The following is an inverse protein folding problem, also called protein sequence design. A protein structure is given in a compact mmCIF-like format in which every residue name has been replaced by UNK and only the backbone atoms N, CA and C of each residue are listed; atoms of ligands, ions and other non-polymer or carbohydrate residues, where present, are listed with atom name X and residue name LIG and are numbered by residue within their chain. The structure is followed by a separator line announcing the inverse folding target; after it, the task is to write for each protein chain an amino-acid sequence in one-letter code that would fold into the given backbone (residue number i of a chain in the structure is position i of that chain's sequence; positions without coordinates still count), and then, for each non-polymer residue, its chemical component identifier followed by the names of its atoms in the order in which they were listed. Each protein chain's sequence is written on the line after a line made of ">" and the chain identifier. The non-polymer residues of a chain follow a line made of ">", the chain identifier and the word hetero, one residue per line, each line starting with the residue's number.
data_IF_354013677834
#
_entry.id   IF_354013677834
#
_cell.length_a   1.000
_cell.length_b   1.000
_cell.length_c   1.000
_cell.angle_alpha   90.00
_cell.angle_beta   90.00
_cell.angle_gamma   90.00
#
_symmetry.space_group_name_H-M   'P 1'
#
loop_
_entity.id
_entity.type
_entity.pdbx_description
1 polymer ?
#
# COMPACT_ATOMS: atom_id res chain seq x y z
N UNK A 1 11.43 -13.12 10.60
CA UNK A 1 10.64 -13.59 10.73
C UNK A 1 9.71 -14.92 10.58
N UNK A 2 9.05 -15.66 11.03
CA UNK A 2 9.01 -17.36 10.78
C UNK A 2 7.06 -17.53 10.37
N UNK A 3 7.15 -18.10 9.35
CA UNK A 3 5.89 -18.71 9.13
C UNK A 3 5.36 -19.46 9.71
N UNK A 4 4.44 -19.53 9.89
CA UNK A 4 3.45 -20.29 10.81
C UNK A 4 2.19 -20.71 10.25
N UNK A 5 1.04 -22.15 10.99
CA UNK A 5 -0.06 -21.86 10.69
C UNK A 5 -0.34 -20.55 12.14
N UNK A 6 -1.39 -19.84 11.79
CA UNK A 6 -2.01 -19.33 12.31
C UNK A 6 -2.78 -19.18 13.68
N UNK A 7 -2.63 -20.61 13.79
CA UNK A 7 -3.09 -20.89 15.39
C UNK A 7 -2.27 -20.93 16.35
N UNK A 8 -0.77 -21.87 15.41
CA UNK A 8 0.45 -22.12 16.25
C UNK A 8 1.63 -20.46 16.42
N UNK A 9 1.00 -19.65 15.20
CA UNK A 9 1.70 -17.77 15.62
C UNK A 9 1.11 -17.53 17.03
N UNK A 10 -0.43 -17.85 16.71
CA UNK A 10 -1.18 -16.57 18.24
C UNK A 10 -0.51 -17.59 19.89
N UNK A 11 -0.45 -18.73 19.76
CA UNK A 11 -0.37 -19.53 20.70
C UNK A 11 1.75 -19.28 21.28
N UNK A 12 1.91 -18.73 20.31
CA UNK A 12 3.42 -18.35 20.67
C UNK A 12 3.22 -16.95 20.91
N UNK A 13 2.17 -15.94 20.40
CA UNK A 13 2.26 -13.89 20.18
C UNK A 13 1.56 -13.65 21.90
N UNK A 14 1.13 -14.84 22.16
CA UNK A 14 0.20 -14.62 23.46
C UNK A 14 0.95 -14.72 25.07
N UNK A 15 1.39 -15.69 24.96
CA UNK A 15 2.40 -15.64 26.02
C UNK A 15 3.60 -14.82 26.16
N UNK A 16 3.90 -14.63 25.22
CA UNK A 16 5.01 -13.05 24.77
C UNK A 16 4.49 -11.62 25.03
N UNK A 17 3.68 -11.49 25.26
CA UNK A 17 2.80 -10.05 25.22
C UNK A 17 2.54 -10.00 26.59
N UNK A 18 2.11 -11.45 27.06
CA UNK A 18 1.89 -11.75 29.13
C UNK A 18 3.30 -11.46 29.87
N UNK A 19 4.10 -11.82 28.91
CA UNK A 19 5.85 -12.30 29.53
C UNK A 19 6.10 -10.71 29.48
N UNK A 20 5.68 -9.55 28.63
CA UNK A 20 5.92 -8.15 28.84
C UNK A 20 6.87 -8.25 27.23
N UNK A 21 7.74 -9.37 26.48
CA UNK A 21 8.36 -9.04 25.90
C UNK A 21 7.91 -8.06 24.66
N UNK A 22 8.84 -7.42 23.85
CA UNK A 22 8.39 -7.00 22.50
C UNK A 22 7.80 -8.35 21.32
N UNK A 23 7.11 -7.90 20.74
CA UNK A 23 6.44 -9.56 20.40
C UNK A 23 5.75 -8.68 18.61
N UNK A 24 5.51 -9.12 17.45
CA UNK A 24 4.80 -9.30 16.49
C UNK A 24 4.46 -10.09 15.66
N UNK A 25 2.65 -9.98 15.49
CA UNK A 25 2.34 -11.21 15.12
C UNK A 25 1.43 -10.26 13.31
N UNK A 26 2.11 -10.88 12.23
CA UNK A 26 1.24 -10.53 11.24
C UNK A 26 0.46 -11.59 10.68
N UNK A 27 -1.02 -11.35 10.63
CA UNK A 27 -1.89 -12.40 10.02
C UNK A 27 -2.29 -12.28 8.78
N UNK A 28 -2.87 -13.16 8.07
CA UNK A 28 -3.79 -12.88 6.92
C UNK A 28 -5.26 -13.67 7.56
N UNK A 29 -5.83 -12.45 7.11
CA UNK A 29 -7.90 -12.60 7.36
C UNK A 29 -8.26 -13.04 6.72
N UNK A 30 -7.83 -12.12 5.74
CA UNK A 30 -8.63 -12.89 3.73
C UNK A 30 -7.41 -12.77 2.75
N UNK A 31 -7.61 -13.36 1.71
CA UNK A 31 -6.43 -13.50 0.60
C UNK A 31 -6.78 -11.54 0.15
N UNK A 32 -5.54 -11.43 0.40
CA UNK A 32 -5.47 -9.69 0.38
C UNK A 32 -5.48 -8.81 1.22
N UNK A 33 -5.68 -9.24 2.57
CA UNK A 33 -5.90 -8.18 4.21
C UNK A 33 -5.31 -9.02 4.68
N UNK A 34 -4.40 -8.44 5.67
CA UNK A 34 -3.56 -8.65 6.59
C UNK A 34 -3.54 -7.79 7.46
N UNK A 35 -3.64 -8.46 9.28
CA UNK A 35 -3.59 -7.48 9.82
C UNK A 35 -1.96 -7.69 10.69
N UNK A 36 -1.19 -6.68 11.31
CA UNK A 36 -0.62 -6.76 12.21
C UNK A 36 -0.79 -6.40 13.79
N UNK A 37 -0.22 -7.10 14.36
CA UNK A 37 -0.26 -6.76 15.94
C UNK A 37 0.89 -6.40 16.79
N UNK A 38 1.18 -5.38 17.17
CA UNK A 38 2.38 -5.17 18.02
C UNK A 38 2.18 -5.50 19.91
N UNK A 39 2.85 -6.42 20.33
CA UNK A 39 3.11 -6.14 21.89
C UNK A 39 4.07 -5.47 22.23
N UNK A 40 3.51 -4.51 23.55
CA UNK A 40 4.25 -4.36 24.73
C UNK A 40 5.31 -3.32 24.06
N UNK A 41 4.19 -2.09 23.40
CA UNK A 41 5.08 -1.21 23.23
C UNK A 41 5.44 0.05 24.28
N UNK A 42 6.38 0.36 24.83
CA UNK A 42 6.61 1.35 25.80
C UNK A 42 6.62 2.76 25.42
N UNK A 43 6.06 3.57 26.16
CA UNK A 43 6.38 4.80 26.43
C UNK A 43 7.02 5.54 25.17
N UNK A 44 7.06 6.36 24.25
CA UNK A 44 8.30 7.02 23.30
C UNK A 44 9.04 6.20 22.50
N UNK A 45 8.67 4.86 22.72
CA UNK A 45 8.98 3.89 21.53
C UNK A 45 8.77 4.37 19.99
N UNK A 46 9.66 4.24 19.00
CA UNK A 46 9.43 4.07 17.78
C UNK A 46 9.40 3.36 16.80
N UNK A 47 8.46 2.85 15.80
CA UNK A 47 7.85 1.63 15.30
C UNK A 47 7.76 2.11 13.80
N UNK A 48 9.21 1.50 13.33
CA UNK A 48 8.94 1.42 11.47
C UNK A 48 8.73 0.20 11.19
N UNK A 49 7.21 0.28 10.44
CA UNK A 49 7.27 -0.91 9.14
C UNK A 49 7.31 -0.60 8.34
N UNK A 50 8.31 -1.40 7.59
CA UNK A 50 8.28 -1.50 5.72
C UNK A 50 7.45 -2.75 5.51
N UNK A 51 7.18 -2.47 4.36
CA UNK A 51 6.17 -3.32 3.40
C UNK A 51 6.78 -2.81 1.91
N UNK A 52 7.25 -4.33 1.32
CA UNK A 52 8.02 -4.08 0.13
C UNK A 52 7.02 -5.46 -0.76
N UNK A 53 6.37 -4.98 -2.07
CA UNK A 53 5.73 -5.69 -3.16
C UNK A 53 5.69 -5.29 -4.31
N UNK A 54 5.98 -6.41 -5.31
CA UNK A 54 5.42 -5.98 -6.26
C UNK A 54 4.45 -6.46 -7.19
N UNK A 55 4.05 -5.75 -7.91
CA UNK A 55 2.61 -6.12 -9.03
C UNK A 55 2.95 -5.39 -10.37
N UNK A 56 2.32 -6.67 -10.99
CA UNK A 56 2.40 -6.62 -12.70
C UNK A 56 1.33 -6.22 -13.23
N UNK A 57 1.16 -4.60 -13.31
CA UNK A 57 0.14 -3.32 -13.73
C UNK A 57 0.15 -3.94 -15.37
N UNK A 58 -1.23 -4.11 -15.59
CA UNK A 58 -1.84 -4.84 -16.85
C UNK A 58 -2.79 -3.48 -18.16
N UNK A 59 -2.87 -2.76 -18.47
CA UNK A 59 -2.59 -1.59 -18.93
C UNK A 59 -4.70 -2.22 -19.53
N UNK A 60 -5.59 -0.95 -18.90
CA UNK A 60 -7.14 -1.19 -19.86
C UNK A 60 -7.16 -0.22 -20.36
N UNK A 61 -7.65 -0.33 -21.52
CA UNK A 61 -7.89 0.99 -22.90
C UNK A 61 -6.47 1.80 -23.11
N UNK A 62 -5.25 1.02 -22.85
CA UNK A 62 -4.11 2.02 -22.86
C UNK A 62 -3.65 2.78 -21.54
N UNK A 63 -4.62 2.56 -20.42
CA UNK A 63 -3.95 3.61 -19.23
C UNK A 63 -3.82 2.23 -18.32
N UNK A 64 -2.47 2.59 -17.65
CA UNK A 64 -1.59 2.16 -16.51
C UNK A 64 -2.39 2.86 -15.17
N UNK A 65 -3.22 1.86 -14.25
CA UNK A 65 -3.66 2.88 -13.35
C UNK A 65 -2.71 1.61 -11.78
N UNK A 66 -2.40 2.41 -10.86
CA UNK A 66 -1.77 2.08 -9.59
C UNK A 66 -2.85 2.39 -8.75
N UNK A 67 -3.36 2.37 -7.92
CA UNK A 67 -4.19 2.13 -6.81
C UNK A 67 -3.52 1.61 -5.25
N UNK A 68 -2.88 2.94 -4.38
CA UNK A 68 -2.80 2.70 -3.06
C UNK A 68 -4.02 2.69 -2.08
N UNK A 69 -4.09 2.38 -1.51
CA UNK A 69 -4.95 1.95 -0.45
C UNK A 69 -4.63 2.67 0.65
N UNK A 70 -5.04 3.52 1.29
CA UNK A 70 -4.40 3.79 2.62
C UNK A 70 -5.24 3.74 3.66
N UNK A 71 -6.55 3.92 3.61
CA UNK A 71 -7.88 3.45 4.36
C UNK A 71 -8.15 2.04 4.26
N UNK A 72 -7.96 1.23 5.46
CA UNK A 72 -8.89 0.33 5.44
C UNK A 72 -9.74 0.28 6.48
N UNK A 73 -10.98 0.25 5.91
CA UNK A 73 -12.12 0.31 6.81
C UNK A 73 -13.61 -0.69 6.09
N UNK A 74 -14.57 -0.21 6.55
CA UNK A 74 -15.99 -0.95 6.41
C UNK A 74 -16.13 -1.59 4.86
N UNK A 75 -15.48 -0.48 3.84
CA UNK A 75 -15.96 -0.66 2.74
C UNK A 75 -15.72 -2.38 2.12
N UNK A 76 -14.64 -2.87 2.93
CA UNK A 76 -14.16 -4.19 2.34
C UNK A 76 -15.15 -5.43 3.26
N UNK A 77 -15.88 -5.06 4.01
CA UNK A 77 -16.77 -5.67 4.94
C UNK A 77 -18.24 -5.44 4.57
N UNK A 78 -18.90 -6.27 4.34
CA UNK A 78 -20.54 -5.83 4.40
C UNK A 78 -20.94 -6.33 5.98
N UNK A 79 -20.31 -6.28 7.27
CA UNK A 79 -20.79 -6.69 8.41
C UNK A 79 -20.12 -5.11 9.19
N UNK A 80 -21.02 -5.17 9.57
CA UNK A 80 -21.54 -3.76 10.96
C UNK A 80 -20.14 -3.94 11.90
N UNK A 81 -19.53 -3.24 12.54
CA UNK A 81 -18.51 -2.94 13.17
C UNK A 81 -18.57 -3.35 14.74
N UNK A 82 -19.91 -3.41 15.06
CA UNK A 82 -20.38 -4.01 16.52
C UNK A 82 -20.67 -5.69 15.94
N UNK A 83 -21.14 -6.01 15.14
CA UNK A 83 -21.43 -7.53 14.76
C UNK A 83 -20.24 -8.18 13.57
N UNK A 84 -18.95 -7.92 13.46
CA UNK A 84 -17.98 -8.45 13.30
C UNK A 84 -17.65 -9.67 13.04
N UNK A 85 -17.56 -10.90 12.84
CA UNK A 85 -17.16 -11.76 13.51
C UNK A 85 -15.19 -11.71 13.48
N UNK A 86 -14.90 -12.62 14.33
CA UNK A 86 -13.17 -12.82 14.73
C UNK A 86 -12.18 -12.32 13.58
N UNK A 87 -12.62 -13.13 12.64
CA UNK A 87 -12.01 -13.16 11.59
C UNK A 87 -12.06 -11.73 10.78
N UNK A 88 -13.18 -10.89 10.86
CA UNK A 88 -13.29 -9.80 10.56
C UNK A 88 -12.68 -8.60 11.43
N UNK A 89 -11.70 -9.06 12.02
CA UNK A 89 -10.98 -7.85 13.27
C UNK A 89 -10.27 -7.02 12.55
N UNK A 90 -9.82 -6.94 11.43
CA UNK A 90 -9.99 -5.31 10.89
C UNK A 90 -11.09 -4.23 11.07
N UNK A 91 -12.30 -4.61 10.60
CA UNK A 91 -13.53 -4.37 10.86
C UNK A 91 -13.59 -3.06 11.81
N UNK A 92 -12.83 -3.72 13.20
CA UNK A 92 -12.85 -3.28 14.16
C UNK A 92 -12.06 -2.37 14.60
N UNK A 93 -10.74 -1.74 13.77
CA UNK A 93 -9.69 -0.96 14.16
C UNK A 93 -10.37 0.46 13.51
N UNK A 94 -9.68 0.88 14.37
CA UNK A 94 -10.47 2.67 14.49
C UNK A 94 -9.98 3.48 12.91
N UNK A 95 -10.48 3.53 12.28
CA UNK A 95 -10.61 4.54 11.24
C UNK A 95 -11.09 5.73 10.60
N UNK A 96 -10.71 6.78 10.23
CA UNK A 96 -11.25 7.81 9.63
C UNK A 96 -12.66 8.04 8.54
N UNK A 97 -13.25 8.42 9.64
CA UNK A 97 -14.76 8.59 8.20
C UNK A 97 -14.77 9.66 7.02
N UNK A 98 -15.55 9.33 6.27
CA UNK A 98 -15.37 10.02 5.58
C UNK A 98 -15.62 11.64 5.33
N UNK A 99 -14.81 12.58 4.77
CA UNK A 99 -14.83 13.82 5.09
C UNK A 99 -14.12 14.30 6.87
N UNK A 100 -13.74 13.68 7.29
CA UNK A 100 -12.83 14.08 8.31
C UNK A 100 -11.16 14.00 8.20
N UNK A 101 -10.87 14.60 8.60
CA UNK A 101 -9.68 15.46 8.93
C UNK A 101 -8.72 13.33 9.35
N UNK A 102 -7.45 13.27 8.69
CA UNK A 102 -6.82 12.41 9.22
C UNK A 102 -5.88 12.28 10.54
N UNK A 103 -5.69 11.65 11.19
CA UNK A 103 -4.85 11.51 12.31
C UNK A 103 -3.10 11.22 11.83
N UNK A 104 -2.94 10.85 10.83
CA UNK A 104 -2.11 10.71 10.74
C UNK A 104 -1.46 11.43 9.22
N UNK A 105 -0.56 11.59 8.69
CA UNK A 105 0.50 12.60 7.22
C UNK A 105 0.78 10.72 6.04
N UNK A 106 0.10 11.48 4.87
CA UNK A 106 0.31 10.51 4.68
C UNK A 106 1.47 11.29 3.03
N UNK A 107 2.95 10.72 2.83
CA UNK A 107 3.30 10.67 1.79
C UNK A 107 3.80 9.65 1.02
N UNK A 108 3.72 10.46 -0.16
CA UNK A 108 4.13 9.60 -1.47
C UNK A 108 4.23 10.06 -2.32
N UNK A 109 5.80 9.33 -2.60
CA UNK A 109 7.07 9.57 -3.87
C UNK A 109 6.81 8.77 -4.36
N UNK A 110 6.59 9.16 -6.01
CA UNK A 110 6.47 7.92 -6.71
C UNK A 110 7.40 8.52 -7.93
N UNK A 111 8.15 7.27 -8.51
CA UNK A 111 8.74 7.52 -9.96
C UNK A 111 8.26 6.35 -11.23
N UNK A 112 7.86 7.25 -11.94
CA UNK A 112 7.26 6.55 -13.10
C UNK A 112 8.29 6.57 -14.53
N UNK A 113 8.96 4.93 -15.16
CA UNK A 113 10.14 5.10 -15.55
C UNK A 113 9.28 4.07 -16.83
N UNK A 114 9.98 4.08 -18.09
CA UNK A 114 9.26 3.58 -19.09
C UNK A 114 10.10 3.72 -20.01
N UNK A 115 10.10 2.80 -21.23
CA UNK A 115 10.51 2.48 -22.46
C UNK A 115 10.37 3.31 -23.24
N UNK A 116 9.47 4.22 -23.43
CA UNK A 116 8.29 5.12 -24.43
C UNK A 116 7.94 6.19 -23.51
N UNK A 117 7.82 7.36 -24.26
CA UNK A 117 7.04 8.34 -23.92
C UNK A 117 6.02 8.41 -22.93
N UNK A 118 6.08 8.85 -21.75
CA UNK A 118 4.35 9.24 -20.77
C UNK A 118 3.86 9.93 -21.17
N UNK A 119 2.34 9.78 -21.07
CA UNK A 119 0.97 10.85 -21.62
C UNK A 119 0.43 10.67 -20.63
N UNK A 120 0.17 11.57 -20.46
CA UNK A 120 -1.49 11.55 -19.68
C UNK A 120 -1.48 11.29 -18.04
N UNK A 121 -0.13 12.01 -17.45
CA UNK A 121 0.12 11.43 -16.37
C UNK A 121 -0.76 12.10 -15.49
N UNK A 122 -1.61 11.80 -14.33
CA UNK A 122 -2.75 12.40 -13.71
C UNK A 122 -2.97 11.54 -12.58
N UNK A 123 -3.50 12.26 -11.19
CA UNK A 123 -4.08 11.89 -10.38
C UNK A 123 -5.42 12.34 -10.29
N UNK A 124 -6.48 10.85 -10.43
CA UNK A 124 -8.23 11.24 -9.75
C UNK A 124 -8.11 11.78 -9.05
N UNK A 125 -7.59 11.34 -7.55
CA UNK A 125 -7.46 11.10 -6.51
C UNK A 125 -7.24 12.32 -5.66
N UNK A 126 -5.91 12.39 -6.20
CA UNK A 126 -5.15 13.45 -5.62
C UNK A 126 -4.27 14.80 -6.26
N UNK A 127 -3.73 15.95 -5.86
CA UNK A 127 -3.03 16.76 -6.88
C UNK A 127 -1.95 16.09 -6.63
N UNK A 128 -1.08 16.19 -7.51
CA UNK A 128 0.35 15.32 -7.74
C UNK A 128 1.15 17.12 -8.70
N UNK A 129 2.14 16.78 -8.22
CA UNK A 129 3.44 17.74 -8.23
C UNK A 129 4.71 16.84 -9.38
N UNK A 130 4.46 16.76 -10.38
CA UNK A 130 5.49 16.13 -11.24
C UNK A 130 6.61 16.73 -12.03
N UNK A 131 7.86 16.00 -11.61
CA UNK A 131 9.21 16.78 -11.76
C UNK A 131 9.88 15.99 -12.94
N UNK A 132 9.52 16.13 -14.88
CA UNK A 132 10.21 15.79 -15.40
C UNK A 132 11.21 15.34 -15.10
N UNK A 133 12.23 14.24 -15.50
CA UNK A 133 13.49 14.13 -15.86
C UNK A 133 14.12 13.98 -17.49
N UNK A 134 12.46 13.19 -17.98
CA UNK A 134 13.04 13.07 -19.47
C UNK A 134 11.22 12.46 -20.12
N UNK A 135 11.27 12.56 -21.43
CA UNK A 135 9.52 12.47 -21.75
C UNK A 135 9.62 10.94 -21.31
N UNK A 136 10.67 9.81 -20.78
CA UNK A 136 9.98 8.72 -20.44
C UNK A 136 10.21 8.66 -19.05
N UNK A 137 10.81 9.82 -18.34
CA UNK A 137 11.00 9.40 -16.66
C UNK A 137 10.07 10.72 -16.01
N UNK A 138 9.11 10.16 -15.09
CA UNK A 138 8.65 11.29 -14.39
C UNK A 138 8.75 11.37 -12.54
N UNK A 139 9.03 12.10 -12.25
CA UNK A 139 8.65 11.79 -10.40
C UNK A 139 7.98 12.72 -9.87
N UNK A 140 7.41 12.03 -9.22
CA UNK A 140 5.99 13.27 -8.52
C UNK A 140 6.24 12.66 -7.24
N UNK A 141 5.54 14.20 -6.32
CA UNK A 141 4.95 13.87 -4.70
C UNK A 141 3.47 14.53 -4.96
N UNK A 142 2.85 14.14 -4.09
CA UNK A 142 1.58 14.74 -3.56
C UNK A 142 1.45 16.29 -3.40
N UNK A 143 0.49 16.94 -3.61
CA UNK A 143 1.01 18.80 -3.22
C UNK A 143 0.12 18.43 -1.52
N UNK A 144 1.13 18.91 -0.55
CA UNK A 144 0.93 18.75 0.81
C UNK A 144 -0.46 20.28 1.01
N UNK A 145 -0.79 20.64 0.37
CA UNK A 145 -2.12 21.69 0.46
C UNK A 145 -3.39 20.78 0.64
N UNK A 146 -3.33 19.54 0.55
CA UNK A 146 -4.43 18.75 0.89
C UNK A 146 -4.96 18.19 2.08
N UNK A 147 -5.32 18.67 3.73
CA UNK A 147 -5.36 18.40 4.61
C UNK A 147 -6.08 16.68 4.37
N UNK A 148 -7.03 16.03 3.53
CA UNK A 148 -7.19 15.14 3.36
C UNK A 148 -7.11 13.56 2.84
N UNK A 149 -5.81 14.39 2.40
CA UNK A 149 -4.82 13.19 1.40
C UNK A 149 -4.87 12.07 2.07
N UNK A 150 -4.85 11.65 3.62
CA UNK A 150 -4.51 10.31 3.73
C UNK A 150 -5.77 9.30 3.94
N UNK A 151 -6.91 10.49 3.78
CA UNK A 151 -8.55 9.80 3.89
C UNK A 151 -9.18 9.35 2.58
N UNK A 152 -8.11 8.99 1.72
CA UNK A 152 -8.88 8.46 0.19
C UNK A 152 -7.87 7.64 -0.64
N UNK A 153 -8.34 6.68 -1.32
CA UNK A 153 -7.29 5.88 -1.78
C UNK A 153 -6.52 6.40 -2.85
N UNK A 154 -4.80 6.72 -2.75
CA UNK A 154 -4.29 7.63 -4.22
C UNK A 154 -4.62 6.85 -5.22
N UNK A 155 -4.57 7.17 -6.72
CA UNK A 155 -5.13 6.91 -7.75
C UNK A 155 -4.00 7.57 -8.24
N UNK A 156 -3.02 6.35 -9.62
CA UNK A 156 -1.92 7.47 -10.38
C UNK A 156 -2.82 6.44 -11.97
N UNK A 157 -2.77 7.39 -13.11
CA UNK A 157 -2.93 7.20 -13.83
C UNK A 157 -1.99 7.52 -14.86
N UNK A 158 -1.61 6.61 -15.98
CA UNK A 158 -0.64 7.34 -16.91
C UNK A 158 -0.95 6.86 -18.32
N UNK A 159 -0.34 7.18 -19.28
CA UNK A 159 -0.70 6.41 -21.09
C UNK A 159 1.14 6.22 -21.34
N UNK A 160 1.58 5.24 -22.03
CA UNK A 160 2.43 5.14 -23.12
C UNK A 160 2.27 5.73 -24.23
N UNK A 161 3.28 6.59 -25.16
CA UNK A 161 3.09 6.46 -26.40
C UNK A 161 3.10 5.91 -27.53
N UNK A 162 2.35 5.58 -28.22
CA UNK A 162 2.35 4.52 -29.06
C UNK A 162 0.78 4.01 -29.35
N UNK A 163 0.19 3.70 -30.61
CA UNK A 163 -0.80 2.91 -30.66
C UNK A 163 -0.93 1.62 -30.75
N UNK A 164 0.64 0.61 -30.76
CA UNK A 164 0.95 -0.23 -30.88
C UNK A 164 1.62 -1.00 -29.66
N UNK A 165 1.30 -2.05 -29.16
CA UNK A 165 1.79 -2.80 -27.49
C UNK A 165 2.61 -2.61 -28.17
N UNK A 166 3.94 -1.49 -27.23
CA UNK A 166 5.46 -1.49 -27.01
C UNK A 166 5.82 -2.63 -26.26
N UNK A 167 6.31 -3.40 -26.55
CA UNK A 167 6.73 -4.60 -25.77
C UNK A 167 8.01 -4.07 -24.95
N UNK A 168 7.71 -4.07 -23.71
CA UNK A 168 8.71 -3.25 -22.16
C UNK A 168 9.59 -5.07 -21.92
N UNK A 169 10.62 -4.04 -21.90
CA UNK A 169 11.92 -5.17 -21.13
C UNK A 169 11.90 -5.02 -19.94
N UNK A 170 11.25 -5.58 -19.26
CA UNK A 170 11.70 -5.14 -17.50
C UNK A 170 12.84 -5.98 -16.99
N UNK A 171 14.05 -4.94 -17.07
CA UNK A 171 15.05 -5.81 -16.54
C UNK A 171 15.05 -5.69 -14.86
N UNK A 172 15.22 -6.75 -13.99
CA UNK A 172 15.50 -6.69 -12.56
C UNK A 172 17.04 -7.44 -12.34
N UNK A 173 17.79 -6.33 -11.94
CA UNK A 173 19.04 -6.75 -10.91
C UNK A 173 19.29 -7.53 -9.82
N UNK A 174 19.15 -8.61 -9.72
CA UNK A 174 19.67 -9.25 -8.46
C UNK A 174 21.27 -9.11 -7.97
N UNK A 175 21.59 -9.31 -6.59
CA UNK A 175 22.47 -9.53 -6.56
C UNK A 175 23.32 -10.69 -7.47
N UNK A 176 22.61 -12.06 -7.55
CA UNK A 176 23.47 -12.86 -8.28
C UNK A 176 23.09 -13.14 -9.71
N UNK A 177 21.39 -13.05 -9.90
CA UNK A 177 21.49 -12.88 -11.10
C UNK A 177 20.22 -11.72 -11.58
N UNK A 178 20.14 -12.13 -13.15
CA UNK A 178 19.41 -10.60 -13.44
C UNK A 178 18.19 -11.27 -14.15
N UNK A 179 17.10 -10.80 -14.03
CA UNK A 179 16.04 -11.35 -14.37
C UNK A 179 15.41 -10.31 -15.33
N UNK A 180 14.58 -10.45 -16.82
CA UNK A 180 13.97 -10.01 -17.59
C UNK A 180 12.53 -11.04 -17.48
N UNK A 181 11.48 -9.65 -18.00
CA UNK A 181 10.37 -10.07 -18.64
C UNK A 181 9.44 -9.29 -19.65
#
# INVERSE_FOLDING_TARGET
>A
AKIKEKAAAKQEFEPAKKEGKSASLLEQDRPNVFSMSLANIMPQDQIEIELRYTELLVPTDGIYEVVYPPVVGPRYSSQQESSAPEEDGFVKSPYTHQGEKPSSTLHISARVSAGVPIQDLSSPSHQIVPQWQSPTVAQLTLDDADPFQGNRDFVLRYRLAGDQIASGLILYQGEDENFFL
#
